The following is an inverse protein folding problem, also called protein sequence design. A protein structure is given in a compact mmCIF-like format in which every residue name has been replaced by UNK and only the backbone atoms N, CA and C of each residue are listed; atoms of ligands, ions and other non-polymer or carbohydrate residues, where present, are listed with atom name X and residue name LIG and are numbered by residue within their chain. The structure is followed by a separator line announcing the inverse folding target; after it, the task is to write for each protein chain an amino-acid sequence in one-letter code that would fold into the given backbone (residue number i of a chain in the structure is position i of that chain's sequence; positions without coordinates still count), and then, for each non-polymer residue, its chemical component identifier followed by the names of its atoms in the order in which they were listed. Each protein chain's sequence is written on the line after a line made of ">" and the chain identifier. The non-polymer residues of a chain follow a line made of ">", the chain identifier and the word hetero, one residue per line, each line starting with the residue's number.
data_IF_644996949061
#
_entry.id   IF_644996949061
#
_cell.length_a   1.000
_cell.length_b   1.000
_cell.length_c   1.000
_cell.angle_alpha   90.00
_cell.angle_beta   90.00
_cell.angle_gamma   90.00
#
_symmetry.space_group_name_H-M   'P 1'
#
loop_
_entity.id
_entity.type
_entity.pdbx_description
1 polymer ?
#
# COMPACT_ATOMS: atom_id res chain seq x y z
N UNK A 1 -14.00 4.74 10.10
CA UNK A 1 -13.83 3.45 9.57
C UNK A 1 -14.19 3.46 7.77
N UNK A 2 -13.53 3.34 6.90
CA UNK A 2 -13.77 3.58 5.48
C UNK A 2 -14.16 2.18 5.46
N UNK A 3 -15.29 1.37 5.48
CA UNK A 3 -15.14 -0.03 5.23
C UNK A 3 -15.41 -0.69 3.62
N UNK A 4 -14.54 0.10 3.06
CA UNK A 4 -14.55 -0.88 1.23
C UNK A 4 -14.31 -2.27 1.87
N UNK A 5 -15.58 -3.15 1.34
CA UNK A 5 -15.19 -4.39 1.13
C UNK A 5 -14.07 -5.21 0.72
N UNK A 6 -13.68 -5.72 2.18
CA UNK A 6 -12.55 -6.60 1.40
C UNK A 6 -12.84 -7.48 0.46
N UNK A 7 -11.44 -7.49 -0.46
CA UNK A 7 -11.58 -8.53 -1.37
C UNK A 7 -12.25 -9.82 -1.43
N UNK A 8 -12.85 -10.52 -1.96
CA UNK A 8 -13.35 -12.13 -1.43
C UNK A 8 -12.47 -13.12 -1.28
N UNK A 9 -11.06 -13.03 -2.30
CA UNK A 9 -10.07 -14.16 -2.05
C UNK A 9 -9.82 -13.74 -0.61
N UNK A 10 -9.95 -12.31 0.08
CA UNK A 10 -9.35 -12.41 1.72
C UNK A 10 -10.10 -12.75 2.27
N UNK A 11 -11.60 -12.48 2.12
CA UNK A 11 -12.42 -13.06 2.70
C UNK A 11 -12.31 -14.97 2.85
N UNK A 12 -12.22 -15.75 2.29
CA UNK A 12 -11.71 -17.17 1.64
C UNK A 12 -10.68 -17.33 2.41
N UNK A 13 -9.20 -16.87 2.51
CA UNK A 13 -7.90 -17.45 2.87
C UNK A 13 -8.88 -17.29 4.67
N UNK A 14 -9.41 -16.14 4.66
CA UNK A 14 -9.59 -16.13 6.43
C UNK A 14 -10.77 -17.14 7.05
N UNK A 15 -12.01 -17.60 6.24
CA UNK A 15 -12.32 -18.61 6.67
C UNK A 15 -12.26 -20.03 6.44
N UNK A 16 -11.07 -20.42 5.68
CA UNK A 16 -10.04 -21.89 5.54
C UNK A 16 -8.79 -21.44 6.49
N UNK A 17 -8.34 -20.62 6.98
CA UNK A 17 -6.81 -20.30 7.64
C UNK A 17 -6.72 -19.16 8.47
N UNK A 18 -7.89 -19.56 9.17
CA UNK A 18 -8.29 -18.03 10.52
C UNK A 18 -7.00 -17.80 11.17
N UNK A 19 -6.09 -18.94 11.77
CA UNK A 19 -5.12 -18.60 12.25
C UNK A 19 -3.48 -17.85 11.54
N UNK A 20 -3.62 -18.44 10.64
CA UNK A 20 -2.66 -17.45 9.58
C UNK A 20 -3.42 -16.07 9.72
N UNK A 21 -4.26 -15.68 8.80
CA UNK A 21 -4.87 -14.04 8.93
C UNK A 21 -4.36 -13.35 10.73
N UNK A 22 -5.14 -14.36 11.84
CA UNK A 22 -4.65 -13.68 12.84
C UNK A 22 -2.87 -13.30 13.45
N UNK A 23 -2.15 -14.00 12.52
CA UNK A 23 -0.89 -14.41 12.51
C UNK A 23 -0.24 -13.00 11.78
N UNK A 24 -0.44 -12.99 10.28
CA UNK A 24 -0.31 -12.31 9.65
C UNK A 24 -1.01 -10.16 10.13
N UNK A 25 -2.25 -10.40 10.71
CA UNK A 25 -2.65 -9.04 11.65
C UNK A 25 -1.60 -8.85 12.58
N UNK A 26 -1.59 -9.51 13.07
CA UNK A 26 -0.62 -9.37 14.24
C UNK A 26 0.69 -8.59 13.86
N UNK A 27 1.42 -9.69 12.91
CA UNK A 27 2.42 -8.79 12.41
C UNK A 27 2.62 -7.71 11.82
N UNK A 28 1.81 -7.53 10.93
CA UNK A 28 0.97 -6.08 10.61
C UNK A 28 0.82 -5.18 11.95
N UNK A 29 0.19 -4.95 12.61
CA UNK A 29 0.23 -3.99 14.06
C UNK A 29 1.47 -3.94 14.73
N UNK A 30 2.17 -4.72 14.93
CA UNK A 30 3.45 -4.84 15.19
C UNK A 30 4.51 -4.13 14.72
N UNK A 31 4.42 -4.45 13.30
CA UNK A 31 5.70 -3.68 12.50
C UNK A 31 5.00 -2.28 12.41
N UNK A 32 3.81 -1.71 12.61
CA UNK A 32 3.55 -0.44 12.22
C UNK A 32 3.61 0.47 13.99
N UNK A 33 3.71 -0.08 15.02
CA UNK A 33 4.18 0.25 16.14
C UNK A 33 5.54 0.39 16.50
N UNK A 34 6.29 -0.88 16.44
CA UNK A 34 7.96 -1.00 17.25
C UNK A 34 8.96 0.02 16.33
N UNK A 35 8.50 1.02 15.31
CA UNK A 35 9.40 2.01 15.00
C UNK A 35 9.29 3.55 15.26
N UNK A 36 10.61 4.41 15.00
CA UNK A 36 10.35 5.96 14.93
C UNK A 36 9.53 6.64 13.70
N UNK A 37 9.05 5.90 12.44
CA UNK A 37 8.19 6.22 11.87
C UNK A 37 7.18 6.57 11.98
N UNK A 38 6.27 7.71 11.71
CA UNK A 38 4.82 8.19 11.18
C UNK A 38 4.01 7.08 10.45
N UNK A 39 3.03 7.32 10.88
CA UNK A 39 2.32 6.14 9.98
C UNK A 39 2.20 6.61 8.23
N UNK A 40 2.17 7.80 7.83
CA UNK A 40 2.45 8.68 6.54
C UNK A 40 3.90 7.95 5.88
N UNK A 41 4.53 8.12 6.51
CA UNK A 41 6.14 7.56 6.43
C UNK A 41 6.32 6.01 5.66
N UNK A 42 5.51 5.69 6.94
CA UNK A 42 5.44 4.11 7.12
C UNK A 42 4.91 3.30 5.12
N UNK A 43 3.56 4.22 5.02
CA UNK A 43 2.53 4.06 4.13
C UNK A 43 3.77 4.61 2.56
N UNK A 44 4.02 5.59 3.01
CA UNK A 44 5.05 5.81 1.34
C UNK A 44 6.05 4.94 1.02
N UNK A 45 7.07 4.02 2.32
CA UNK A 45 7.97 3.29 1.96
C UNK A 45 7.16 2.12 2.05
N UNK A 46 5.89 1.52 1.99
CA UNK A 46 5.35 0.69 1.22
C UNK A 46 4.77 0.64 0.63
N UNK A 47 4.45 2.08 -0.22
CA UNK A 47 3.73 2.27 -1.65
C UNK A 47 5.44 1.95 -2.50
N UNK A 48 6.00 2.55 -2.25
CA UNK A 48 7.08 2.05 -2.59
C UNK A 48 8.17 1.22 -3.44
N UNK A 49 7.86 0.01 -2.08
CA UNK A 49 7.98 -1.18 -1.88
C UNK A 49 6.79 -2.04 -2.88
N UNK A 50 5.98 -1.86 -2.62
CA UNK A 50 4.63 -2.40 -3.49
C UNK A 50 4.91 -2.44 -5.37
N UNK A 51 5.58 -0.72 -5.45
CA UNK A 51 5.95 -0.58 -6.78
C UNK A 51 6.76 -1.32 -7.82
N UNK A 52 8.02 -1.59 -6.80
CA UNK A 52 9.00 -2.33 -7.28
C UNK A 52 8.65 -3.90 -7.37
N UNK A 53 7.41 -4.44 -6.45
CA UNK A 53 6.85 -5.22 -6.75
C UNK A 53 6.21 -5.85 -7.66
N UNK A 54 5.93 -4.79 -8.21
CA UNK A 54 4.34 -4.62 -9.65
C UNK A 54 3.13 -4.78 -8.83
N UNK A 55 3.31 -4.89 -7.79
CA UNK A 55 2.03 -4.91 -6.96
C UNK A 55 0.76 -4.21 -6.75
N UNK A 56 0.01 -3.71 -7.93
CA UNK A 56 -1.21 -3.46 -8.41
C UNK A 56 -2.19 -3.10 -6.79
N UNK A 57 -2.92 -4.12 -6.39
CA UNK A 57 -3.18 -4.62 -5.60
C UNK A 57 -2.34 -4.03 -4.10
N UNK A 58 -1.10 -3.98 -3.78
CA UNK A 58 -0.74 -3.61 -2.73
C UNK A 58 -0.57 -1.56 -3.25
N UNK A 59 -0.04 -1.54 -3.86
CA UNK A 59 -0.02 -0.11 -4.59
C UNK A 59 -1.36 0.87 -4.00
N UNK A 60 -2.63 0.50 -4.63
CA UNK A 60 -3.98 0.87 -4.44
C UNK A 60 -4.30 0.49 -2.67
N UNK A 61 -3.37 -0.24 -2.16
CA UNK A 61 -3.95 -0.38 -0.45
C UNK A 61 -2.91 0.46 0.05
N UNK A 62 -1.62 0.76 -0.55
CA UNK A 62 -0.68 2.10 0.63
C UNK A 62 -1.25 3.13 0.10
N UNK A 63 -1.23 3.25 -1.00
CA UNK A 63 -1.76 4.55 -1.64
C UNK A 63 -3.30 5.39 -0.83
N UNK A 64 -4.04 4.31 -0.81
CA UNK A 64 -5.42 4.69 0.23
C UNK A 64 -5.01 4.83 1.61
N UNK A 65 -3.90 3.95 2.10
CA UNK A 65 -3.70 4.40 3.94
C UNK A 65 -2.67 5.31 4.03
N UNK A 66 -2.02 5.74 2.86
CA UNK A 66 -0.84 6.82 2.54
C UNK A 66 -2.05 8.37 2.85
N UNK A 67 -3.25 8.23 1.96
CA UNK A 67 -3.80 9.01 1.98
C UNK A 67 -4.45 9.81 3.16
N UNK A 68 -5.57 8.30 3.90
CA UNK A 68 -6.21 8.35 5.25
C UNK A 68 -4.77 8.83 6.43
N UNK A 69 -3.60 8.42 6.46
CA UNK A 69 -1.85 9.02 7.27
C UNK A 69 -1.95 10.37 6.83
N UNK A 70 -2.89 10.97 6.26
CA UNK A 70 -2.21 12.41 5.63
C UNK A 70 -1.65 13.27 5.05
N UNK A 71 -1.02 11.78 3.96
CA UNK A 71 -0.60 11.86 2.49
C UNK A 71 -1.04 12.83 1.40
N UNK A 72 -0.32 13.77 0.67
CA UNK A 72 -1.06 14.48 -0.18
C UNK A 72 -0.58 13.47 -1.28
N UNK A 73 -1.30 13.92 -3.01
CA UNK A 73 -1.68 13.62 -3.97
C UNK A 73 -0.25 13.50 -4.00
N UNK A 74 0.52 14.54 -4.40
CA UNK A 74 2.02 15.05 -4.63
C UNK A 74 3.00 14.42 -3.79
N UNK A 75 2.79 13.87 -2.80
CA UNK A 75 3.72 12.71 -1.83
C UNK A 75 3.75 11.54 -2.43
N UNK A 76 2.55 11.16 -2.95
CA UNK A 76 2.13 9.45 -3.54
C UNK A 76 3.00 10.14 -4.79
N UNK A 77 3.01 10.57 -5.90
CA UNK A 77 3.35 10.88 -6.94
C UNK A 77 4.95 11.25 -7.14
N UNK A 78 5.53 11.70 -5.68
CA UNK A 78 7.12 11.88 -5.76
C UNK A 78 7.34 10.88 -5.00
N UNK A 79 6.70 9.60 -4.75
CA UNK A 79 7.31 8.60 -3.76
C UNK A 79 7.61 7.41 -5.10
N UNK A 80 7.04 7.24 -6.22
CA UNK A 80 7.04 6.46 -6.85
C UNK A 80 8.40 7.14 -7.94
N UNK A 81 7.96 8.44 -8.37
CA UNK A 81 8.92 8.77 -8.93
C UNK A 81 10.76 9.01 -9.39
N UNK A 82 10.57 8.97 -7.38
CA UNK A 82 11.89 9.15 -7.17
C UNK A 82 12.56 7.34 -7.48
N UNK A 83 11.67 6.61 -7.73
CA UNK A 83 12.00 4.99 -7.99
C UNK A 83 12.48 4.87 -9.57
N UNK A 84 12.55 6.12 -10.33
CA UNK A 84 12.83 6.35 -11.76
C UNK A 84 14.02 5.16 -11.86
N UNK A 85 14.95 5.49 -11.56
CA UNK A 85 16.79 5.36 -11.84
C UNK A 85 16.79 3.86 -10.92
N UNK A 86 15.70 3.77 -10.37
CA UNK A 86 15.93 2.01 -9.86
C UNK A 86 15.07 1.20 -10.40
N UNK A 87 13.75 1.21 -10.65
CA UNK A 87 12.96 0.56 -11.47
C UNK A 87 12.67 0.85 -12.84
N UNK A 88 13.18 2.10 -13.28
CA UNK A 88 13.17 2.61 -14.77
C UNK A 88 11.44 2.77 -15.04
N UNK A 89 11.47 3.67 -16.45
CA UNK A 89 10.22 4.60 -16.20
C UNK A 89 8.96 3.86 -16.39
N UNK A 90 8.72 2.35 -17.30
CA UNK A 90 7.35 2.00 -17.48
C UNK A 90 6.97 1.45 -16.33
N UNK A 91 8.07 1.11 -14.94
CA UNK A 91 7.15 0.62 -13.70
C UNK A 91 6.81 2.09 -13.05
N UNK A 92 7.79 2.96 -13.03
CA UNK A 92 7.45 3.99 -12.43
C UNK A 92 5.70 4.29 -13.16
N UNK A 93 5.64 4.54 -14.28
CA UNK A 93 4.52 4.81 -15.16
C UNK A 93 2.97 3.63 -14.61
N UNK A 94 3.12 2.95 -14.83
CA UNK A 94 2.25 1.54 -14.17
C UNK A 94 1.99 2.08 -12.28
N UNK A 95 2.77 2.20 -11.86
CA UNK A 95 2.67 2.95 -10.53
C UNK A 95 1.83 4.13 -10.45
N UNK A 96 1.98 4.97 -11.25
CA UNK A 96 1.43 6.14 -11.41
C UNK A 96 -0.33 6.14 -11.68
N UNK A 97 0.04 4.93 -12.50
CA UNK A 97 -1.70 4.41 -12.93
C UNK A 97 -2.38 4.43 -12.22
N UNK A 98 -1.63 3.08 -11.38
CA UNK A 98 -2.32 2.41 -10.07
C UNK A 98 -2.82 3.95 -8.94
N UNK A 99 -1.93 4.92 -8.59
CA UNK A 99 -2.31 6.09 -7.72
C UNK A 99 -3.57 6.21 -8.44
N UNK A 100 -3.54 6.99 -9.73
CA UNK A 100 -4.28 7.14 -10.54
C UNK A 100 -5.64 6.65 -10.04
N UNK A 101 -6.02 5.12 -9.96
CA UNK A 101 -7.34 4.28 -10.04
C UNK A 101 -7.67 4.76 -8.52
N UNK A 102 -6.69 4.79 -7.58
CA UNK A 102 -7.11 5.20 -6.25
C UNK A 102 -7.56 6.50 -5.93
N UNK A 103 -7.47 7.57 -6.85
CA UNK A 103 -7.51 9.18 -6.56
C UNK A 103 -8.59 9.34 -7.61
N UNK A 104 -9.02 8.51 -8.33
CA UNK A 104 -9.92 8.85 -8.95
C UNK A 104 -11.60 8.50 -8.65
N UNK A 105 -11.65 7.18 -7.27
CA UNK A 105 -12.34 6.44 -6.81
C UNK A 105 -13.07 5.50 -7.75
#
# INVERSE_FOLDING_TARGET
>A
MGEGKLPEKYLSIKERFPALVDAVSNLGKVTSEIGPLDKKTAQLIKLAASAVNRSEGAVHSHARRALEAGATKEELYHTVILLTSTIGFPNVSAAISWIDDVLKG
#
